data_IF_041206133033
#
_entry.id   IF_041206133033
#
_cell.length_a   1.000
_cell.length_b   1.000
_cell.length_c   1.000
_cell.angle_alpha   90.00
_cell.angle_beta   90.00
_cell.angle_gamma   90.00
#
_symmetry.space_group_name_H-M   'P 1'
#
loop_
_entity.id
_entity.type
_entity.pdbx_description
1 polymer ?
#
# COMPACT_ATOMS: atom_id res chain seq x y z
N UNK A 1 21.61 11.37 10.24
CA UNK A 1 20.43 10.47 9.72
C UNK A 1 20.81 9.97 8.68
N UNK A 2 20.86 9.25 8.26
CA UNK A 2 21.28 8.66 6.74
C UNK A 2 19.62 9.20 5.97
N UNK A 3 19.49 9.96 5.15
CA UNK A 3 18.71 10.30 4.06
C UNK A 3 19.09 8.95 3.10
N UNK A 4 17.61 8.42 3.45
CA UNK A 4 17.62 6.95 2.61
C UNK A 4 16.97 7.43 1.30
N UNK A 5 18.02 7.35 0.51
CA UNK A 5 17.20 7.23 -0.85
C UNK A 5 16.15 5.76 -1.14
N UNK A 6 15.34 6.52 -2.03
CA UNK A 6 13.93 5.90 -2.43
C UNK A 6 14.81 5.34 -3.79
N UNK A 7 14.78 3.76 -3.65
CA UNK A 7 14.82 2.63 -4.42
C UNK A 7 13.27 2.07 -4.88
N UNK A 8 13.00 2.02 -6.41
CA UNK A 8 12.44 1.23 -7.31
C UNK A 8 12.32 -0.14 -7.45
N UNK A 9 12.16 -1.04 -7.89
CA UNK A 9 11.95 -2.30 -8.58
C UNK A 9 10.73 -2.14 -9.44
N UNK A 10 10.60 -2.15 -10.52
CA UNK A 10 9.48 -1.67 -11.41
C UNK A 10 8.98 -3.32 -11.74
N UNK A 11 10.14 -4.27 -11.75
CA UNK A 11 9.58 -5.56 -12.28
C UNK A 11 8.89 -6.05 -11.40
N UNK A 12 9.37 -5.91 -10.16
CA UNK A 12 8.93 -6.41 -8.43
C UNK A 12 7.96 -5.41 -8.46
N UNK A 13 7.46 -4.54 -8.87
CA UNK A 13 6.57 -3.21 -8.52
C UNK A 13 6.88 -3.14 -7.06
N UNK A 14 7.77 -2.91 -6.69
CA UNK A 14 8.61 -2.37 -4.83
C UNK A 14 9.12 -1.74 -5.37
N UNK A 15 9.67 -0.98 -3.78
CA UNK A 15 9.88 0.06 -3.23
C UNK A 15 10.56 -0.21 -2.12
N UNK A 16 11.64 0.44 -1.86
CA UNK A 16 12.25 0.57 -0.39
C UNK A 16 12.88 1.41 -0.34
N UNK A 17 12.67 2.23 1.26
CA UNK A 17 13.52 3.47 1.51
C UNK A 17 14.43 2.99 2.15
N UNK A 18 15.75 2.24 2.00
CA UNK A 18 16.39 1.49 3.34
C UNK A 18 15.55 0.66 4.49
N UNK A 19 16.01 1.37 5.33
CA UNK A 19 15.40 0.76 6.66
C UNK A 19 14.10 1.43 7.16
N UNK A 20 13.78 2.66 6.25
CA UNK A 20 12.13 3.16 6.95
C UNK A 20 11.02 2.89 6.20
N UNK A 21 10.93 2.27 4.70
CA UNK A 21 10.05 2.15 4.95
C UNK A 21 9.82 1.49 3.27
N UNK A 22 9.23 -0.04 3.27
CA UNK A 22 8.83 -0.35 1.98
C UNK A 22 7.13 -0.70 1.57
N UNK A 23 6.78 -0.83 0.25
CA UNK A 23 5.45 -0.67 -0.31
C UNK A 23 5.61 -2.15 -1.48
N UNK A 24 4.41 -2.42 -1.73
CA UNK A 24 4.75 -3.48 -3.67
C UNK A 24 3.44 -4.25 -3.49
N UNK A 25 3.21 -4.24 -4.53
CA UNK A 25 1.70 -4.71 -5.23
C UNK A 25 2.25 -6.65 -6.05
N UNK A 26 1.49 -7.20 -5.54
CA UNK A 26 1.84 -8.66 -6.35
C UNK A 26 0.24 -8.76 -6.62
N UNK A 27 0.49 -9.34 -8.13
CA UNK A 27 -0.55 -9.93 -8.52
C UNK A 27 -1.59 -11.03 -8.05
N UNK A 28 -2.48 -10.93 -7.93
CA UNK A 28 -3.52 -12.26 -7.81
C UNK A 28 -3.21 -13.47 -8.61
N UNK A 29 -2.69 -14.90 -8.52
CA UNK A 29 -2.25 -15.74 -9.59
C UNK A 29 -3.74 -16.04 -10.35
N UNK A 30 -4.84 -16.35 -9.42
CA UNK A 30 -6.03 -16.61 -10.61
C UNK A 30 -6.03 -15.11 -11.30
N UNK A 31 -6.04 -13.97 -10.80
CA UNK A 31 -6.14 -12.72 -11.58
C UNK A 31 -5.07 -12.24 -13.07
N UNK A 32 -4.11 -13.26 -12.94
CA UNK A 32 -2.95 -13.50 -14.29
C UNK A 32 -3.88 -14.39 -15.08
N UNK A 33 -4.24 -15.32 -14.71
CA UNK A 33 -4.76 -16.28 -15.25
C UNK A 33 -6.30 -16.40 -16.02
N UNK A 34 -6.63 -15.64 -15.05
CA UNK A 34 -7.92 -14.92 -15.80
C UNK A 34 -7.94 -13.69 -16.37
N UNK A 35 -6.69 -13.15 -16.69
CA UNK A 35 -6.58 -11.86 -18.08
C UNK A 35 -7.56 -10.38 -16.79
N UNK A 36 -7.37 -10.49 -15.71
CA UNK A 36 -8.10 -9.38 -14.87
C UNK A 36 -7.15 -7.85 -14.82
N UNK A 37 -7.27 -7.12 -14.22
CA UNK A 37 -6.16 -6.17 -13.88
C UNK A 37 -6.00 -6.07 -12.18
N UNK A 38 -4.89 -5.46 -11.89
CA UNK A 38 -4.68 -5.63 -10.54
C UNK A 38 -5.87 -4.51 -9.91
N UNK A 39 -6.09 -5.04 -8.78
CA UNK A 39 -7.03 -4.17 -7.47
C UNK A 39 -6.73 -3.33 -7.19
N UNK A 40 -5.38 -3.65 -6.71
CA UNK A 40 -4.43 -2.56 -5.78
C UNK A 40 -3.79 -1.97 -5.91
N UNK A 41 -3.86 -0.45 -5.05
CA UNK A 41 -3.66 0.74 -5.55
C UNK A 41 -2.55 1.44 -4.51
N UNK A 42 -1.63 1.63 -4.16
CA UNK A 42 -0.84 2.35 -3.20
C UNK A 42 -0.35 3.55 -3.24
N UNK A 43 -0.83 4.70 -2.67
CA UNK A 43 -0.24 6.06 -2.52
C UNK A 43 0.89 6.21 -1.17
N UNK A 44 2.28 6.53 -2.09
CA UNK A 44 3.28 6.97 -0.89
C UNK A 44 3.75 8.16 -1.14
N UNK A 45 3.31 9.38 -0.33
CA UNK A 45 3.58 10.79 0.03
C UNK A 45 4.57 11.32 0.89
N UNK A 46 5.92 10.61 0.63
CA UNK A 46 7.07 11.41 1.90
C UNK A 46 6.78 12.89 2.40
N UNK A 47 6.60 13.57 1.80
CA UNK A 47 6.41 15.43 1.75
C UNK A 47 5.42 15.54 2.47
N UNK A 48 4.33 14.95 2.95
CA UNK A 48 3.14 14.91 3.86
C UNK A 48 3.61 13.48 4.85
N UNK A 49 4.20 12.51 5.17
CA UNK A 49 3.90 11.90 5.69
C UNK A 49 2.96 11.19 5.72
N UNK A 50 2.29 10.78 4.59
CA UNK A 50 1.00 10.39 4.22
C UNK A 50 1.12 8.80 3.38
N UNK A 51 0.51 7.72 3.39
CA UNK A 51 0.74 6.45 2.89
C UNK A 51 -1.18 6.07 2.75
N UNK A 52 -1.30 5.13 1.86
CA UNK A 52 -2.69 5.34 1.72
C UNK A 52 -2.77 3.86 0.45
N UNK A 53 -3.93 2.94 0.83
CA UNK A 53 -3.68 1.90 -0.03
C UNK A 53 -5.15 1.90 -0.35
N UNK A 54 -5.37 1.70 -1.48
CA UNK A 54 -6.94 1.25 -2.16
C UNK A 54 -7.38 -0.15 -3.06
N UNK A 55 -8.09 -0.99 -2.70
CA UNK A 55 -8.37 -2.54 -3.53
C UNK A 55 -9.46 -2.51 -3.99
N UNK A 56 -9.79 -3.02 -4.99
CA UNK A 56 -11.08 -2.67 -5.82
C UNK A 56 -11.22 -3.65 -6.63
N UNK A 57 -12.82 -4.13 -6.78
CA UNK A 57 -13.03 -5.03 -7.58
C UNK A 57 -12.75 -5.30 -8.69
N UNK A 58 -12.34 -6.80 -9.08
CA UNK A 58 -12.37 -7.33 -10.33
C UNK A 58 -12.69 -6.58 -11.52
N UNK A 59 -13.98 -6.45 -11.62
CA UNK A 59 -14.62 -5.59 -12.38
C UNK A 59 -14.41 -4.09 -13.06
N UNK A 60 -13.46 -3.40 -11.80
CA UNK A 60 -13.29 -2.29 -12.16
C UNK A 60 -11.97 -2.03 -11.58
N UNK A 61 -10.44 -2.44 -11.56
CA UNK A 61 -9.30 -2.60 -11.14
C UNK A 61 -8.54 -1.37 -10.81
N UNK A 62 -8.74 -0.52 -11.85
CA UNK A 62 -8.35 1.17 -11.38
C UNK A 62 -9.25 1.93 -10.78
N UNK A 63 -10.26 1.16 -10.31
CA UNK A 63 -11.42 2.15 -9.27
C UNK A 63 -10.73 2.70 -7.77
N UNK A 64 -9.28 1.66 -7.74
CA UNK A 64 -8.65 1.69 -6.61
C UNK A 64 -7.66 2.96 -6.82
N UNK A 65 -7.14 3.34 -8.21
CA UNK A 65 -5.95 4.24 -8.34
C UNK A 65 -6.83 5.31 -8.73
N UNK A 66 -8.21 5.45 -9.37
CA UNK A 66 -8.68 6.59 -9.34
C UNK A 66 -9.35 7.55 -8.19
N UNK A 67 -9.80 6.81 -7.28
CA UNK A 67 -9.45 6.66 -5.70
C UNK A 67 -9.00 7.51 -5.35
N UNK A 68 -7.53 7.08 -5.14
CA UNK A 68 -6.30 7.46 -4.49
C UNK A 68 -5.59 8.72 -5.39
N UNK A 69 -5.77 8.76 -6.69
CA UNK A 69 -5.39 9.89 -7.36
C UNK A 69 -6.13 11.33 -7.11
N UNK A 70 -8.04 10.93 -7.38
CA UNK A 70 -8.97 11.97 -6.85
C UNK A 70 -8.22 12.61 -5.51
N UNK A 71 -7.91 11.72 -4.27
CA UNK A 71 -7.63 12.16 -3.09
C UNK A 71 -6.52 12.98 -2.81
N UNK A 72 -5.43 12.26 -3.37
CA UNK A 72 -4.29 13.18 -4.10
C UNK A 72 -4.40 14.74 -4.39
N UNK A 73 -5.20 14.69 -5.50
CA UNK A 73 -5.46 15.80 -6.30
C UNK A 73 -6.25 16.85 -5.36
N UNK A 74 -6.97 16.37 -4.73
CA UNK A 74 -8.14 17.01 -3.29
C UNK A 74 -6.71 17.96 -2.79
N UNK A 75 -6.16 17.19 -2.30
CA UNK A 75 -5.06 18.11 -1.38
C UNK A 75 -4.36 18.94 -1.78
N UNK A 76 -3.92 18.73 -3.14
CA UNK A 76 -3.24 20.12 -4.03
C UNK A 76 -1.81 20.25 -3.77
N UNK A 77 -0.76 21.24 -3.74
CA UNK A 77 0.06 21.73 -3.86
C UNK A 77 -0.32 22.46 -1.98
N UNK A 78 -0.76 22.37 -1.46
CA UNK A 78 -0.85 22.82 -0.15
C UNK A 78 -0.38 21.90 1.00
N UNK A 79 0.05 22.78 2.11
CA UNK A 79 0.50 21.83 3.52
C UNK A 79 -0.64 21.01 4.05
N UNK A 80 -0.31 20.11 4.27
CA UNK A 80 -1.12 19.13 5.06
C UNK A 80 -2.25 19.38 5.67
N UNK A 81 -3.66 19.21 6.11
CA UNK A 81 -4.50 19.29 6.48
C UNK A 81 -4.24 19.12 8.54
N UNK A 82 -4.40 20.47 9.11
CA UNK A 82 -4.12 20.76 9.73
C UNK A 82 -4.55 20.19 11.30
N UNK A 83 -5.57 19.36 10.95
CA UNK A 83 -6.56 18.83 11.55
C UNK A 83 -6.90 17.12 11.80
N UNK A 84 -7.39 16.22 11.64
CA UNK A 84 -7.96 14.92 11.28
C UNK A 84 -9.10 15.25 10.81
N UNK A 85 -10.08 16.27 11.15
CA UNK A 85 -11.30 16.73 9.97
C UNK A 85 -11.16 17.35 8.81
N UNK A 86 -9.95 17.74 8.75
CA UNK A 86 -9.58 18.07 7.23
C UNK A 86 -8.95 17.13 6.62
N UNK A 87 -8.31 16.00 7.24
CA UNK A 87 -8.13 14.76 6.33
C UNK A 87 -9.23 13.98 6.22
N UNK A 88 -10.54 14.09 7.23
CA UNK A 88 -11.58 13.52 6.86
C UNK A 88 -12.41 14.04 5.91
N UNK A 89 -12.16 15.25 5.49
CA UNK A 89 -12.97 16.31 4.62
C UNK A 89 -12.25 15.71 3.23
N UNK A 90 -11.15 15.89 3.51
CA UNK A 90 -10.11 15.41 1.66
C UNK A 90 -10.36 14.45 1.71
N UNK A 91 -10.71 12.83 2.71
CA UNK A 91 -10.98 12.12 1.95
C UNK A 91 -12.52 11.78 1.65
N UNK A 92 -13.60 12.07 2.20
CA UNK A 92 -14.50 12.36 1.68
C UNK A 92 -15.03 13.46 0.45
N UNK A 93 -14.19 14.08 -0.09
CA UNK A 93 -14.40 14.94 -1.40
C UNK A 93 -13.79 13.63 -2.37
N UNK A 94 -12.77 12.88 -1.84
CA UNK A 94 -12.74 11.82 -3.02
C UNK A 94 -13.60 10.82 -3.54
N UNK A 95 -13.96 10.21 -1.88
CA UNK A 95 -15.51 9.67 -1.90
C UNK A 95 -16.48 10.05 -2.59
N UNK A 96 -16.50 11.08 -2.67
CA UNK A 96 -17.94 11.58 -3.31
C UNK A 96 -17.98 11.38 -4.70
N UNK A 97 -16.70 11.69 -5.25
CA UNK A 97 -16.47 11.39 -6.81
C UNK A 97 -16.79 9.71 -7.33
N UNK A 98 -16.72 8.87 -6.34
CA UNK A 98 -16.46 7.72 -6.97
C UNK A 98 -17.98 7.14 -7.62
N UNK A 99 -17.77 6.57 -8.80
CA UNK A 99 -19.36 6.16 -9.02
C UNK A 99 -19.74 5.00 -8.50
N UNK A 100 -20.44 4.98 -8.42
CA UNK A 100 -21.42 3.49 -7.52
C UNK A 100 -21.15 1.98 -7.53
N UNK A 101 -20.80 1.56 -9.23
CA UNK A 101 -20.25 -0.03 -9.72
C UNK A 101 -18.91 0.29 -9.13
N UNK A 102 -18.16 1.27 -8.99
CA UNK A 102 -16.44 1.30 -8.66
C UNK A 102 -16.46 1.01 -7.36
N UNK A 103 -16.74 -0.46 -6.82
CA UNK A 103 -16.71 -0.21 -5.28
C UNK A 103 -15.10 -0.40 -5.19
N UNK A 104 -14.21 0.16 -4.34
CA UNK A 104 -12.97 0.07 -3.36
C UNK A 104 -13.15 0.16 -2.10
N UNK A 105 -12.39 -0.30 -1.29
CA UNK A 105 -11.45 -0.17 -0.46
C UNK A 105 -10.33 1.07 0.05
N UNK A 106 -10.60 1.74 1.05
CA UNK A 106 -9.83 2.96 1.54
C UNK A 106 -9.08 2.29 3.09
N UNK A 107 -7.83 3.06 3.21
CA UNK A 107 -7.23 2.65 4.64
C UNK A 107 -5.96 3.68 4.05
N UNK A 108 -5.85 4.42 5.13
CA UNK A 108 -4.72 5.97 5.27
C UNK A 108 -4.12 5.83 6.34
N UNK A 109 -2.89 6.49 6.71
CA UNK A 109 -1.95 6.54 7.83
C UNK A 109 -1.43 7.52 7.71
N UNK A 110 -1.33 8.70 8.01
CA UNK A 110 -0.82 10.01 8.22
C UNK A 110 0.18 10.29 9.56
N UNK A 111 1.34 10.30 9.22
CA UNK A 111 1.79 10.78 10.27
C UNK A 111 2.14 12.06 10.67
N UNK A 112 1.94 12.17 12.07
CA UNK A 112 1.73 13.74 12.65
C UNK A 112 2.97 13.28 13.65
N UNK A 113 3.88 14.60 13.31
CA UNK A 113 5.35 15.05 14.35
C UNK A 113 4.61 16.40 15.26
N UNK A 114 4.34 16.08 16.22
CA UNK A 114 4.65 17.44 17.24
C UNK A 114 5.46 17.27 18.41
N UNK A 115 5.41 18.92 18.70
CA UNK A 115 6.11 18.66 19.96
C UNK A 115 5.68 18.23 21.62
N UNK A 116 4.62 17.18 20.99
CA UNK A 116 4.28 16.24 22.52
C UNK A 116 4.75 14.61 22.07
N UNK A 117 4.53 14.41 20.96
CA UNK A 117 5.20 12.95 20.11
C UNK A 117 4.95 12.67 19.40
N UNK A 118 4.85 11.97 18.52
CA UNK A 118 4.00 10.95 17.50
C UNK A 118 3.00 10.57 17.55
N UNK A 119 2.41 10.57 16.39
CA UNK A 119 1.09 10.10 16.23
C UNK A 119 0.63 9.81 14.88
N UNK A 120 -0.52 8.61 14.84
CA UNK A 120 -1.00 8.21 13.38
C UNK A 120 -2.51 8.99 13.85
N UNK A 121 -2.57 9.85 11.96
CA UNK A 121 -4.04 9.70 11.95
C UNK A 121 -4.92 8.85 11.14
N UNK A 122 -5.50 7.69 11.09
CA UNK A 122 -6.00 6.55 10.21
C UNK A 122 -7.24 6.69 10.58
N UNK A 123 -7.36 6.68 8.54
CA UNK A 123 -9.16 6.56 7.99
C UNK A 123 -8.95 5.29 7.34
N UNK A 124 -10.08 4.75 7.78
CA UNK A 124 -10.14 3.47 7.08
C UNK A 124 -11.65 3.13 6.54
N UNK A 125 -12.11 2.28 5.56
CA UNK A 125 -13.72 2.02 4.99
C UNK A 125 -13.09 0.53 3.65
N UNK A 126 -14.02 0.05 4.26
CA UNK A 126 -13.71 -1.41 3.15
C UNK A 126 -13.51 -2.55 4.52
N UNK A 127 -12.53 -3.25 3.73
CA UNK A 127 -11.86 -4.67 4.21
C UNK A 127 -9.99 -4.49 4.48
N UNK A 128 -9.52 -3.58 3.78
CA UNK A 128 -8.21 -3.24 4.02
C UNK A 128 -7.36 -2.71 5.37
N UNK A 129 -6.90 -2.75 5.50
CA UNK A 129 -6.27 -2.87 7.22
C UNK A 129 -4.96 -2.33 7.29
N UNK A 130 -5.34 -1.17 8.40
CA UNK A 130 -4.30 -0.74 9.35
C UNK A 130 -3.70 -1.24 10.57
N UNK A 131 -3.13 -2.04 10.47
CA UNK A 131 -1.96 -2.47 11.37
C UNK A 131 -0.58 -1.25 12.31
N UNK A 132 -0.92 -0.94 13.97
CA UNK A 132 0.39 -0.93 14.12
C UNK A 132 0.66 -2.08 15.14
N UNK A 133 2.44 -2.37 15.06
CA UNK A 133 2.43 -3.19 15.75
C UNK A 133 4.34 -3.44 16.44
N UNK A 134 4.41 -3.74 17.33
CA UNK A 134 5.72 -3.58 18.05
C UNK A 134 6.53 -4.20 16.87
N UNK A 135 7.76 -3.49 16.41
CA UNK A 135 8.54 -4.33 15.37
C UNK A 135 9.14 -5.53 15.72
N UNK A 136 9.78 -5.38 17.09
CA UNK A 136 10.61 -6.27 17.90
C UNK A 136 10.11 -7.75 18.24
N UNK A 137 8.76 -7.28 18.50
CA UNK A 137 7.91 -8.62 19.13
C UNK A 137 6.95 -8.96 18.62
N UNK A 138 6.26 -8.44 17.29
CA UNK A 138 5.46 -8.30 16.85
C UNK A 138 3.83 -8.06 17.34
N UNK A 139 4.07 -7.57 18.36
CA UNK A 139 2.65 -7.88 19.48
C UNK A 139 1.73 -6.44 18.31
N UNK A 140 0.57 -6.39 18.44
CA UNK A 140 -0.38 -6.01 18.11
C UNK A 140 -0.63 -4.77 18.58
N UNK A 141 -0.48 -3.63 18.81
CA UNK A 141 -0.86 -2.56 19.15
C UNK A 141 -2.26 -1.77 19.01
N UNK A 142 -2.51 -1.89 17.75
CA UNK A 142 -3.22 -1.03 17.26
C UNK A 142 -4.07 -1.89 15.74
N UNK A 143 -4.99 -2.21 16.00
CA UNK A 143 -5.44 -2.84 13.94
C UNK A 143 -6.88 -2.41 13.72
N UNK A 144 -7.29 -1.15 12.77
CA UNK A 144 -8.60 -1.37 12.28
C UNK A 144 -9.81 -2.59 11.80
N UNK A 145 -11.22 -2.12 11.92
CA UNK A 145 -11.41 -3.60 12.02
C UNK A 145 -12.66 -3.51 10.63
N UNK A 146 -12.55 -4.36 9.79
CA UNK A 146 -13.19 -4.33 8.90
C UNK A 146 -14.65 -3.77 8.60
N UNK A 147 -14.88 -3.22 7.48
CA UNK A 147 -16.47 -2.04 7.74
C UNK A 147 -16.68 -2.46 6.23
N UNK A 148 -18.59 -1.47 5.85
CA UNK A 148 -19.21 -1.85 4.82
C UNK A 148 -19.26 -0.45 4.38
N UNK A 149 -17.67 0.89 4.95
CA UNK A 149 -18.08 1.69 4.65
C UNK A 149 -16.98 1.62 3.12
N UNK A 150 -16.98 1.27 1.66
CA UNK A 150 -16.79 0.92 0.64
C UNK A 150 -16.65 2.60 -0.02
N UNK A 151 -15.82 2.87 -0.94
CA UNK A 151 -16.23 4.11 -1.87
C UNK A 151 -17.23 3.24 -3.09
N UNK A 152 -17.51 4.28 -3.94
CA UNK A 152 -18.61 3.80 -4.61
C UNK A 152 -20.31 3.32 -3.71
N UNK A 153 -20.01 2.43 -2.37
CA UNK A 153 -21.29 2.32 -1.74
C UNK A 153 -21.73 2.45 -0.85
N UNK A 154 -20.99 3.82 0.06
CA UNK A 154 -20.81 4.55 1.02
C UNK A 154 -20.54 6.07 0.27
N UNK A 155 -21.43 6.94 0.92
CA UNK A 155 -21.23 8.56 0.27
C UNK A 155 -19.68 9.12 1.11
N UNK A 156 -19.05 8.18 2.41
CA UNK A 156 -18.19 8.66 3.35
C UNK A 156 -17.28 7.71 4.21
N UNK A 157 -16.87 8.12 4.58
CA UNK A 157 -16.10 7.46 5.82
C UNK A 157 -16.49 8.53 6.77
N UNK A 158 -17.16 7.75 8.14
CA UNK A 158 -17.27 8.74 9.06
C UNK A 158 -16.55 8.87 10.41
N UNK A 159 -15.72 7.78 10.16
CA UNK A 159 -14.82 7.63 11.47
C UNK A 159 -13.01 7.96 10.86
N UNK A 160 -12.24 8.55 11.86
CA UNK A 160 -11.30 8.97 11.91
C UNK A 160 -10.26 8.14 13.06
N UNK A 161 -9.37 8.15 13.59
CA UNK A 161 -8.81 7.23 14.47
C UNK A 161 -7.09 7.68 14.82
N UNK A 162 -6.97 8.09 16.00
CA UNK A 162 -5.68 9.05 16.19
C UNK A 162 -5.14 7.89 16.72
N UNK A 163 -3.71 7.02 16.66
CA UNK A 163 -3.23 6.12 17.16
C UNK A 163 -1.76 7.39 17.90
N UNK A 164 -2.02 7.11 18.85
CA UNK A 164 -0.51 7.58 20.07
C UNK A 164 0.63 6.68 19.43
N UNK A 165 1.76 6.67 18.69
CA UNK A 165 2.89 6.22 18.71
C UNK A 165 4.51 6.64 20.08
N UNK A 166 3.81 6.14 20.58
CA UNK A 166 4.96 6.27 22.35
C UNK A 166 6.07 5.09 22.71
N UNK A 167 6.29 4.10 22.09
CA UNK A 167 7.64 3.10 21.94
C UNK A 167 8.52 3.45 21.32
N UNK A 168 8.88 3.93 20.33
CA UNK A 168 9.53 4.40 18.75
C UNK A 168 10.04 3.13 18.56
N UNK A 169 8.88 1.67 18.86
CA UNK A 169 9.05 0.50 18.22
C UNK A 169 8.50 0.34 17.57
N UNK A 170 7.16 0.94 17.30
CA UNK A 170 6.27 0.92 16.17
C UNK A 170 6.70 0.81 14.54
N UNK A 171 6.11 -0.37 14.56
CA UNK A 171 5.87 -0.39 12.65
C UNK A 171 4.22 -0.37 12.06
N UNK A 172 4.20 0.68 11.08
CA UNK A 172 3.17 0.65 10.56
C UNK A 172 2.95 0.02 9.15
N UNK A 173 1.58 -0.85 9.13
CA UNK A 173 1.45 -1.49 8.11
C UNK A 173 0.15 -1.36 7.73
N UNK A 174 0.05 -1.42 5.76
CA UNK A 174 -1.42 -1.08 5.48
C UNK A 174 -1.69 -2.16 4.70
N UNK A 175 -2.45 -3.03 4.45
CA UNK A 175 -2.28 -4.28 3.50
C UNK A 175 -3.87 -4.47 2.72
N UNK A 176 -3.89 -5.15 1.74
CA UNK A 176 -5.19 -5.35 1.30
C UNK A 176 -5.85 -6.47 1.73
N UNK A 177 -6.83 -7.08 1.37
CA UNK A 177 -7.80 -8.67 2.13
C UNK A 177 -6.57 -9.64 1.66
N UNK A 178 -6.23 -9.70 0.07
CA UNK A 178 -4.73 -10.73 -0.30
C UNK A 178 -3.93 -11.40 0.75
N UNK A 179 -3.41 -10.12 1.71
CA UNK A 179 -2.48 -10.76 2.93
C UNK A 179 -3.24 -11.58 3.54
N UNK A 180 -4.03 -11.28 3.53
CA UNK A 180 -5.47 -12.52 5.03
C UNK A 180 -5.58 -13.40 4.25
N UNK A 181 -5.43 -13.35 2.86
CA UNK A 181 -5.67 -14.47 2.00
C UNK A 181 -4.88 -15.25 2.34
N UNK A 182 -3.56 -15.00 2.22
CA UNK A 182 -1.94 -15.47 2.49
C UNK A 182 -2.11 -16.04 3.41
N UNK A 183 -2.22 -15.30 4.62
CA UNK A 183 -2.48 -15.66 6.41
C UNK A 183 -3.33 -16.83 6.61
N UNK A 184 -4.75 -17.10 5.95
CA UNK A 184 -5.01 -18.51 5.57
C UNK A 184 -5.05 -19.18 5.59
N UNK A 185 -3.77 -19.22 4.49
CA UNK A 185 -3.37 -20.33 3.45
C UNK A 185 -2.25 -20.68 4.22
N UNK A 186 -1.58 -20.08 4.84
CA UNK A 186 -0.09 -20.83 6.07
C UNK A 186 -0.07 -21.76 6.77
N UNK A 187 -1.30 -21.93 7.29
CA UNK A 187 -1.21 -22.81 8.33
C UNK A 187 -0.88 -22.60 9.98
N UNK A 188 -0.21 -21.24 9.82
CA UNK A 188 -0.35 -20.77 11.23
C UNK A 188 -1.85 -19.34 11.03
N UNK A 189 -1.63 -18.87 12.89
CA UNK A 189 -2.77 -17.88 12.74
C UNK A 189 -2.49 -16.75 12.36
N UNK A 190 -3.31 -15.79 11.65
CA UNK A 190 -3.31 -14.71 10.57
C UNK A 190 -2.22 -13.66 11.57
N UNK A 191 -2.22 -13.44 13.21
CA UNK A 191 -1.05 -13.11 14.37
C UNK A 191 -0.27 -13.82 14.00
N UNK A 192 0.24 -14.79 14.17
CA UNK A 192 1.65 -15.51 13.93
C UNK A 192 2.29 -15.44 12.63
N UNK A 193 1.44 -15.33 11.12
CA UNK A 193 1.62 -15.13 9.98
C UNK A 193 2.20 -13.61 10.07
N UNK A 194 1.24 -12.62 10.56
CA UNK A 194 1.80 -11.05 10.50
C UNK A 194 2.95 -10.79 11.12
N UNK A 195 3.44 -11.46 12.58
CA UNK A 195 4.47 -11.64 13.47
C UNK A 195 5.47 -12.07 12.56
N UNK A 196 5.43 -13.37 11.84
CA UNK A 196 6.75 -13.87 11.25
C UNK A 196 7.05 -12.87 10.04
N UNK A 197 6.43 -11.97 9.12
CA UNK A 197 6.62 -11.07 7.92
C UNK A 197 6.80 -9.96 8.75
N UNK A 198 6.45 -9.00 9.39
CA UNK A 198 6.00 -8.09 10.01
C UNK A 198 7.41 -7.27 11.12
N UNK A 199 8.27 -8.64 12.10
CA UNK A 199 8.85 -8.66 12.90
C UNK A 199 10.74 -8.55 11.96
N UNK A 200 10.80 -8.45 10.99
CA UNK A 200 11.68 -8.57 9.90
C UNK A 200 12.64 -7.42 9.37
N UNK A 201 13.62 -7.29 8.93
CA UNK A 201 13.91 -5.97 8.22
C UNK A 201 12.96 -5.46 7.33
N UNK A 202 12.79 -3.76 7.35
CA UNK A 202 12.20 -3.39 6.57
C UNK A 202 11.84 -3.56 4.97
N UNK A 203 13.37 -3.44 4.69
CA UNK A 203 13.52 -4.05 3.34
C UNK A 203 13.54 -4.64 2.82
N UNK A 204 13.07 -6.73 3.43
CA UNK A 204 13.26 -7.72 3.33
C UNK A 204 11.70 -8.61 3.26
N UNK A 205 11.36 -7.28 3.68
CA UNK A 205 9.36 -7.69 4.05
C UNK A 205 8.87 -7.99 2.42
N UNK A 206 9.19 -7.64 1.31
CA UNK A 206 8.61 -7.22 0.44
C UNK A 206 9.40 -9.05 -0.56
N UNK A 207 10.43 -9.23 -0.26
CA UNK A 207 11.19 -11.01 -1.21
C UNK A 207 10.34 -11.52 -0.01
N UNK A 208 10.10 -11.30 1.25
CA UNK A 208 9.49 -13.02 2.06
C UNK A 208 8.28 -12.82 1.35
N UNK A 209 7.33 -11.70 1.33
CA UNK A 209 5.70 -12.32 1.03
C UNK A 209 5.96 -12.59 -0.77
N UNK A 210 6.78 -12.01 -1.71
CA UNK A 210 6.96 -12.62 -2.95
C UNK A 210 7.38 -14.38 -2.70
N UNK A 211 8.11 -14.61 -2.27
CA UNK A 211 8.73 -16.13 -2.26
C UNK A 211 7.50 -16.70 -1.08
N UNK A 212 6.48 -16.22 -0.29
CA UNK A 212 5.37 -16.95 -0.18
C UNK A 212 4.24 -17.31 -1.12
N UNK A 213 4.23 -16.18 -1.68
CA UNK A 213 2.88 -15.83 -3.11
C UNK A 213 3.75 -17.47 -4.38
N UNK A 214 5.24 -17.23 -4.58
CA UNK A 214 5.90 -18.12 -5.69
C UNK A 214 5.60 -19.49 -4.84
N UNK A 215 5.84 -20.19 -4.22
CA UNK A 215 5.49 -21.09 -2.64
C UNK A 215 4.62 -21.99 -3.65
N UNK A 216 3.09 -20.76 -3.38
CA UNK A 216 1.59 -21.42 -3.44
C UNK A 216 1.60 -22.07 -4.91
N UNK A 217 2.38 -21.15 -5.89
CA UNK A 217 1.85 -21.12 -7.23
C UNK A 217 3.01 -22.37 -7.57
N UNK A 218 4.23 -22.53 -7.31
CA UNK A 218 4.40 -23.87 -7.75
C UNK A 218 4.40 -25.49 -7.18
N UNK A 219 3.49 -25.26 -5.86
CA UNK A 219 3.93 -25.72 -4.80
C UNK A 219 2.48 -27.00 -4.81
N UNK A 220 1.42 -27.12 -6.09
CA UNK A 220 0.73 -28.20 -6.02
C UNK A 220 -0.80 -27.58 -5.05
N UNK A 221 -0.23 -27.30 -3.78
CA UNK A 221 -1.22 -26.02 -3.23
C UNK A 221 -2.13 -25.76 -4.22
N UNK A 222 -3.51 -25.89 -3.73
CA UNK A 222 -5.03 -25.82 -4.65
C UNK A 222 -5.21 -24.17 -3.72
N UNK A 223 -4.84 -23.46 -3.84
CA UNK A 223 -4.45 -21.87 -2.90
C UNK A 223 -4.45 -20.58 -3.93
N UNK A 224 -5.11 -20.22 -4.38
CA UNK A 224 -5.30 -18.97 -4.78
C UNK A 224 -5.01 -17.90 -4.04
N UNK A 225 -4.27 -17.05 -4.17
CA UNK A 225 -4.82 -15.70 -3.61
C UNK A 225 -5.11 -14.27 -4.48
N UNK A 226 -5.71 -13.71 -3.51
CA UNK A 226 -6.18 -12.00 -4.42
C UNK A 226 -4.95 -11.18 -4.66
N UNK A 227 -5.15 -10.21 -5.24
CA UNK A 227 -4.29 -8.96 -5.48
C UNK A 227 -3.61 -8.72 -4.12
N UNK A 228 -2.03 -8.59 -3.87
CA UNK A 228 -1.45 -8.28 -2.26
C UNK A 228 -0.51 -6.97 -2.62
N UNK A 229 -1.50 -5.50 -2.29
CA UNK A 229 -1.06 -4.52 -1.86
C UNK A 229 -0.50 -4.36 -0.30
N UNK A 230 0.67 -4.06 -0.53
CA UNK A 230 1.20 -3.86 1.05
C UNK A 230 2.35 -2.46 1.35
N UNK A 231 1.97 -1.37 2.17
CA UNK A 231 3.24 -0.42 2.79
C UNK A 231 3.06 -0.23 4.33
N UNK A 232 4.86 -0.61 4.50
CA UNK A 232 5.28 -0.65 5.92
C UNK A 232 6.40 0.01 5.70
N UNK A 233 5.83 0.66 7.42
CA UNK A 233 7.22 2.14 7.19
C UNK A 233 7.41 2.21 9.22
N UNK A 234 8.36 2.09 9.75
CA UNK A 234 8.75 2.65 10.88
C UNK A 234 8.69 4.09 11.38
N UNK A 235 7.75 4.54 12.11
CA UNK A 235 7.57 5.49 12.25
C UNK A 235 8.99 6.76 12.67
N UNK A 236 9.26 6.11 13.74
CA UNK A 236 10.42 6.83 14.28
C UNK A 236 11.44 6.63 13.64
N UNK A 237 11.76 5.83 12.34
CA UNK A 237 12.77 6.27 11.47
C UNK A 237 12.86 7.07 10.19
N UNK A 238 11.54 7.03 9.90
CA UNK A 238 10.84 7.87 8.43
C UNK A 238 11.52 9.34 8.71
N UNK A 239 12.40 9.81 7.38
CA UNK A 239 12.74 10.78 7.69
C UNK A 239 12.14 12.06 6.31
N UNK A 240 11.47 13.07 6.78
CA UNK A 240 10.57 13.55 6.34
C UNK A 240 11.22 14.82 5.04
N UNK A 241 12.59 14.66 4.79
CA UNK A 241 12.68 15.63 3.85
C UNK A 241 12.63 15.26 2.70
N UNK A 242 12.40 14.00 2.16
CA UNK A 242 12.08 13.57 0.64
C UNK A 242 10.45 14.01 0.22
N UNK A 243 10.04 14.87 -0.75
CA UNK A 243 9.13 15.45 -1.44
C UNK A 243 8.31 14.34 -2.41
N UNK A 244 9.01 13.18 -2.43
CA UNK A 244 9.03 11.99 -3.52
C UNK A 244 7.20 11.97 -3.61
N UNK A 245 6.81 11.61 -4.22
CA UNK A 245 5.47 11.32 -3.94
C UNK A 245 5.00 10.27 -5.02
N UNK A 246 4.06 9.01 -4.81
CA UNK A 246 4.23 7.81 -6.11
C UNK A 246 2.43 7.00 -5.66
N UNK A 247 2.27 6.38 -6.90
CA UNK A 247 1.02 5.79 -6.86
C UNK A 247 1.40 4.45 -7.65
N UNK A 248 1.06 3.48 -7.52
CA UNK A 248 1.60 2.42 -7.49
C UNK A 248 0.72 1.31 -7.68
N UNK A 249 0.03 0.34 -8.52
CA UNK A 249 -0.91 -0.55 -8.64
C UNK A 249 -2.31 0.09 -9.62
N UNK A 250 -3.14 -0.51 -9.38
CA UNK A 250 -4.59 -0.29 -9.97
C UNK A 250 -4.60 -0.16 -11.06
N UNK A 251 -4.08 -1.52 -11.89
CA UNK A 251 -3.59 -1.08 -13.29
C UNK A 251 -4.98 -2.22 -14.20
N UNK A 252 -5.53 -1.39 -15.31
CA UNK A 252 -6.16 -2.27 -16.05
C UNK A 252 -6.10 -3.74 -16.46
N UNK A 253 -7.12 -5.01 -17.02
CA UNK A 253 -6.08 -5.62 -18.17
C UNK A 253 -5.39 -5.51 -19.13
N UNK A 254 -5.25 -4.49 -19.65
CA UNK A 254 -4.18 -4.37 -21.00
C UNK A 254 -3.09 -4.18 -20.65
N UNK A 255 -3.02 -3.40 -18.97
CA UNK A 255 -1.76 -2.45 -18.66
C UNK A 255 -0.87 -3.72 -18.16
N UNK A 256 -1.90 -5.09 -17.49
CA UNK A 256 -1.29 -6.51 -16.68
C UNK A 256 -0.84 -6.86 -17.73
N UNK A 257 -1.73 -7.64 -18.84
CA UNK A 257 -1.31 -8.46 -20.15
C UNK A 257 0.16 -7.57 -20.71
N UNK A 258 -0.07 -6.20 -20.98
CA UNK A 258 1.71 -5.42 -21.05
C UNK A 258 2.70 -5.75 -20.54
N UNK A 259 2.17 -5.79 -19.08
CA UNK A 259 3.34 -6.12 -17.90
C UNK A 259 4.25 -7.28 -18.37
N UNK A 260 3.10 -8.47 -18.50
CA UNK A 260 3.57 -9.69 -18.33
C UNK A 260 4.13 -10.18 -20.26
N UNK A 261 3.50 -9.73 -20.83
CA UNK A 261 3.86 -9.78 -22.47
C UNK A 261 5.89 -9.14 -22.91
N UNK A 262 5.64 -8.54 -22.00
CA UNK A 262 6.66 -7.38 -21.74
C UNK A 262 8.09 -8.42 -21.66
N UNK A 263 8.25 -9.43 -20.61
CA UNK A 263 9.32 -10.06 -20.13
C UNK A 263 9.67 -9.18 -18.70
N UNK A 264 8.94 -7.96 -18.55
CA UNK A 264 9.61 -7.62 -17.28
C UNK A 264 9.99 -8.17 -16.32
N UNK A 265 8.77 -8.49 -16.36
CA UNK A 265 8.43 -9.22 -14.75
C UNK A 265 9.28 -10.88 -14.09
N UNK A 266 10.60 -11.30 -15.45
CA UNK A 266 11.24 -12.56 -15.38
C UNK A 266 12.96 -12.40 -14.81
N UNK A 267 13.15 -10.64 -14.46
CA UNK A 267 14.30 -10.24 -13.77
C UNK A 267 13.82 -9.06 -13.27
N UNK A 268 13.52 -9.30 -12.06
CA UNK A 268 13.16 -8.46 -10.99
C UNK A 268 14.43 -7.91 -10.26
N UNK A 269 15.26 -8.81 -9.65
CA UNK A 269 16.99 -8.46 -9.28
C UNK A 269 17.12 -7.72 -9.26
N UNK A 270 17.69 -7.51 -10.64
CA UNK A 270 18.77 -6.68 -11.71
C UNK A 270 17.87 -5.44 -11.58
N UNK A 271 16.97 -4.93 -11.27
CA UNK A 271 16.38 -3.50 -11.77
C UNK A 271 15.92 -2.27 -10.87
N UNK A 272 16.44 -2.32 -10.02
CA UNK A 272 16.15 -1.80 -8.86
C UNK A 272 16.85 0.12 -9.62
N UNK A 273 15.94 1.31 -9.36
CA UNK A 273 16.68 2.26 -10.10
C UNK A 273 16.07 3.38 -9.12
N UNK A 274 16.78 4.21 -8.88
CA UNK A 274 16.73 5.35 -7.26
C UNK A 274 15.56 6.19 -8.20
N UNK A 275 14.76 6.25 -7.03
CA UNK A 275 13.97 7.76 -7.12
C UNK A 275 13.90 8.70 -8.21
N UNK A 276 14.70 9.51 -8.07
CA UNK A 276 15.58 10.80 -8.17
C UNK A 276 15.70 10.41 -10.11
N UNK A 277 15.95 9.40 -10.34
CA UNK A 277 15.79 8.83 -12.02
C UNK A 277 14.71 8.24 -12.29
N UNK A 278 13.73 8.23 -11.88
CA UNK A 278 12.34 7.79 -12.67
C UNK A 278 12.30 8.35 -13.87
N UNK A 279 12.51 9.72 -13.77
CA UNK A 279 11.75 10.20 -15.11
C UNK A 279 12.92 9.97 -16.51
N UNK A 280 13.85 9.37 -16.21
CA UNK A 280 14.44 8.52 -17.68
C UNK A 280 13.86 7.10 -17.57
N UNK A 281 13.47 6.83 -17.06
CA UNK A 281 12.57 5.40 -17.02
C UNK A 281 10.98 5.16 -17.19
N UNK A 282 10.47 6.86 -17.46
CA UNK A 282 8.58 6.96 -17.27
C UNK A 282 8.38 6.07 -17.98
N UNK A 283 8.79 5.73 -19.13
CA UNK A 283 7.79 4.54 -20.17
C UNK A 283 8.33 3.17 -19.40
N UNK A 284 9.43 2.92 -19.01
CA UNK A 284 9.17 1.94 -18.31
C UNK A 284 7.82 1.60 -16.94
N UNK A 285 8.06 2.81 -15.89
CA UNK A 285 7.32 2.64 -14.53
C UNK A 285 5.63 2.80 -15.22
N UNK A 286 5.50 3.38 -16.05
CA UNK A 286 4.39 3.51 -16.62
C UNK A 286 3.85 2.03 -16.61
N UNK A 287 4.19 1.52 -17.85
CA UNK A 287 4.06 0.07 -17.90
C UNK A 287 4.30 -1.03 -16.98
N UNK A 288 4.65 -0.64 -15.59
CA UNK A 288 4.39 -1.24 -14.49
C UNK A 288 3.63 -1.03 -13.53
N UNK A 289 2.35 0.36 -14.17
CA UNK A 289 1.50 0.47 -12.74
C UNK A 289 2.50 1.82 -11.98
N UNK A 290 3.68 2.36 -11.90
CA UNK A 290 3.71 3.04 -11.07
C UNK A 290 3.88 4.75 -12.11
N UNK A 291 4.07 5.83 -10.86
CA UNK A 291 4.18 7.20 -11.19
C UNK A 291 4.27 8.13 -10.21
N UNK A 292 5.19 9.20 -10.79
CA UNK A 292 5.01 9.97 -9.60
C UNK A 292 3.86 11.13 -9.90
N UNK A 293 3.43 11.71 -8.49
CA UNK A 293 1.91 12.73 -8.69
C UNK A 293 2.29 13.55 -7.40
#
# INVERSE_FOLDING_TARGET
MTTGEIMINAAARTLVKNEQACAFVITGSDKVASGYGNGDCLLLDFGRALFALSDSAERYPSASRDLLARFVQGLGGADTPGSPEGWLAAVNSAYAGQPYHHKTTFCCAVLESSGSGSALTVLHGGDSIVYVACRDTGEILFCTAPNMNFAGRSPAIHHIERVPLARGTERVVLCSDGLADMAKNSGVSGEEFMRQVFTREIGTIPERVRDLAGAWDGGGRSGHFDDVGVIAFDPARLDGSDRMRILMGGTTPHHERDFQASGIAREPEERWVRASDLAQHAALMERCGIVIV
#
